data_IF_258316012083
#
_entry.id   IF_258316012083
#
_cell.length_a   1.000
_cell.length_b   1.000
_cell.length_c   1.000
_cell.angle_alpha   90.00
_cell.angle_beta   90.00
_cell.angle_gamma   90.00
#
_symmetry.space_group_name_H-M   'P 1'
#
loop_
_entity.id
_entity.type
_entity.pdbx_description
1 polymer ?
#
# COMPACT_ATOMS: atom_id res chain seq x y z
N UNK A 1 -37.37 -12.05 23.48
CA UNK A 1 -37.66 -11.94 22.27
C UNK A 1 -38.45 -10.48 21.14
N UNK A 2 -39.33 -10.14 21.67
CA UNK A 2 -39.09 -9.28 20.99
C UNK A 2 -38.30 -7.92 20.79
N UNK A 3 -37.81 -7.29 21.80
CA UNK A 3 -36.37 -6.56 22.00
C UNK A 3 -35.52 -6.85 21.13
N UNK A 4 -35.10 -8.33 21.24
CA UNK A 4 -33.85 -8.85 20.51
C UNK A 4 -33.77 -8.52 18.92
N UNK A 5 -35.35 -8.23 18.30
CA UNK A 5 -35.57 -8.18 17.02
C UNK A 5 -35.70 -6.71 16.63
N UNK A 6 -36.44 -6.11 17.53
CA UNK A 6 -36.24 -4.55 17.12
C UNK A 6 -34.66 -4.02 17.01
N UNK A 7 -33.86 -4.91 18.24
CA UNK A 7 -32.74 -4.02 18.05
C UNK A 7 -31.59 -4.78 16.97
N UNK A 8 -32.31 -5.79 16.30
CA UNK A 8 -31.72 -6.41 15.09
C UNK A 8 -32.04 -5.83 14.18
N UNK A 9 -33.37 -4.90 13.89
CA UNK A 9 -33.54 -3.99 12.80
C UNK A 9 -33.47 -2.74 12.93
N UNK A 10 -32.95 -2.24 14.16
CA UNK A 10 -32.61 -1.00 14.11
C UNK A 10 -31.13 -1.14 13.70
N UNK A 11 -30.20 -1.75 13.88
CA UNK A 11 -28.97 -2.54 13.50
C UNK A 11 -28.82 -2.70 12.39
N UNK A 12 -29.65 -3.07 11.51
CA UNK A 12 -29.98 -3.46 9.90
C UNK A 12 -30.33 -2.21 9.35
N UNK A 13 -30.97 -1.20 9.51
CA UNK A 13 -31.30 -0.23 9.55
C UNK A 13 -29.93 1.12 9.17
N UNK A 14 -29.45 1.43 10.28
CA UNK A 14 -28.47 1.70 10.42
C UNK A 14 -27.14 1.10 9.70
N UNK A 15 -27.22 0.28 9.45
CA UNK A 15 -25.60 -0.16 8.38
C UNK A 15 -26.36 -0.10 7.08
N UNK A 16 -27.64 0.33 6.60
CA UNK A 16 -28.08 0.17 5.18
C UNK A 16 -27.70 2.04 5.39
N UNK A 17 -28.25 2.91 6.25
CA UNK A 17 -27.96 4.03 6.45
C UNK A 17 -26.45 4.32 5.72
N UNK A 18 -25.27 3.57 6.50
CA UNK A 18 -23.82 3.58 6.69
C UNK A 18 -23.65 3.11 5.01
N UNK A 19 -24.06 1.89 4.50
CA UNK A 19 -23.76 1.96 3.33
C UNK A 19 -23.99 3.25 2.25
N UNK A 20 -25.15 3.37 2.39
CA UNK A 20 -25.39 4.52 1.44
C UNK A 20 -24.74 6.07 1.67
N UNK A 21 -24.26 6.35 2.76
CA UNK A 21 -23.36 7.28 2.83
C UNK A 21 -21.90 6.96 2.50
N UNK A 22 -21.36 5.67 2.44
CA UNK A 22 -20.55 5.49 1.75
C UNK A 22 -20.24 5.54 0.40
N UNK A 23 -21.54 4.95 -0.19
CA UNK A 23 -21.89 5.09 -1.62
C UNK A 23 -21.57 6.45 -2.08
N UNK A 24 -22.53 6.98 -1.72
CA UNK A 24 -22.52 8.85 -1.72
C UNK A 24 -21.00 9.54 -1.72
N UNK A 25 -20.24 9.58 -0.66
CA UNK A 25 -18.87 10.06 -0.25
C UNK A 25 -17.73 8.94 -1.49
N UNK A 26 -17.95 8.06 -2.13
CA UNK A 26 -17.17 7.41 -2.67
C UNK A 26 -17.22 8.03 -4.13
N UNK A 27 -18.84 8.28 -4.98
CA UNK A 27 -19.05 8.90 -5.67
C UNK A 27 -18.40 10.44 -5.95
N UNK A 28 -18.93 11.32 -5.14
CA UNK A 28 -18.19 12.22 -4.49
C UNK A 28 -16.49 12.66 -4.68
N UNK A 29 -16.13 11.35 -4.35
CA UNK A 29 -14.69 11.81 -4.06
C UNK A 29 -13.92 11.11 -5.64
N UNK A 30 -15.06 10.17 -6.24
CA UNK A 30 -14.19 9.34 -7.78
C UNK A 30 -13.54 8.42 -7.35
N UNK A 31 -13.82 7.95 -5.97
CA UNK A 31 -12.81 6.32 -5.44
C UNK A 31 -13.97 5.47 -6.26
N UNK A 32 -13.16 4.78 -7.41
CA UNK A 32 -13.58 3.85 -8.13
C UNK A 32 -12.92 2.23 -7.97
N UNK A 33 -12.13 2.46 -7.13
CA UNK A 33 -11.12 1.21 -6.28
C UNK A 33 -12.10 0.81 -4.69
N UNK A 34 -11.80 -0.34 -5.08
CA UNK A 34 -12.46 -0.92 -3.61
C UNK A 34 -11.25 -0.42 -2.19
N UNK A 35 -11.65 -0.46 -1.32
CA UNK A 35 -10.72 -0.01 -0.17
C UNK A 35 -10.29 -1.51 0.24
N UNK A 36 -10.75 -2.54 -0.47
CA UNK A 36 -10.00 -3.98 -0.19
C UNK A 36 -9.07 -4.01 -1.59
N UNK A 37 -9.09 -3.16 -3.08
CA UNK A 37 -8.22 -3.87 -3.98
C UNK A 37 -7.11 -2.53 -3.74
N UNK A 38 -7.27 -1.24 -2.97
CA UNK A 38 -6.40 -0.28 -2.74
C UNK A 38 -5.34 -0.96 -1.85
N UNK A 39 -5.59 -1.80 -1.01
CA UNK A 39 -4.77 -2.10 -0.01
C UNK A 39 -4.10 -3.17 -0.52
N UNK A 40 -4.63 -4.29 -1.36
CA UNK A 40 -3.76 -5.40 -2.32
C UNK A 40 -2.72 -4.18 -2.87
N UNK A 41 -2.81 -3.24 -3.75
CA UNK A 41 -2.42 -2.93 -4.29
C UNK A 41 -1.26 -2.29 -3.66
N UNK A 42 -1.36 -1.61 -2.80
CA UNK A 42 -0.05 -0.93 -1.71
C UNK A 42 0.61 -1.91 -1.01
N UNK A 43 -0.02 -2.96 -0.93
CA UNK A 43 0.77 -4.23 -0.57
C UNK A 43 1.90 -4.49 -1.43
N UNK A 44 1.22 -4.77 -2.62
CA UNK A 44 1.91 -5.61 -3.73
C UNK A 44 3.04 -4.57 -4.18
N UNK A 45 2.83 -3.26 -4.40
CA UNK A 45 3.92 -2.44 -4.50
C UNK A 45 5.00 -2.30 -3.23
N UNK A 46 4.53 -2.04 -2.28
CA UNK A 46 5.57 -2.29 -1.15
C UNK A 46 6.63 -3.24 -1.15
N UNK A 47 5.67 -4.42 -1.70
CA UNK A 47 6.71 -5.77 -1.70
C UNK A 47 7.81 -5.62 -2.91
N UNK A 48 7.25 -5.49 -4.33
CA UNK A 48 8.24 -5.21 -5.09
C UNK A 48 9.08 -4.30 -4.96
N UNK A 49 8.56 -3.04 -4.74
CA UNK A 49 9.60 -2.35 -4.09
C UNK A 49 10.70 -2.64 -3.29
N UNK A 50 10.74 -3.63 -2.27
CA UNK A 50 11.44 -3.95 -1.19
C UNK A 50 11.95 -5.23 -1.82
N UNK A 51 11.39 -5.97 -2.90
CA UNK A 51 12.35 -7.07 -4.02
C UNK A 51 13.33 -6.09 -4.45
N UNK A 52 12.88 -5.21 -5.15
CA UNK A 52 13.91 -4.73 -6.10
C UNK A 52 15.00 -3.85 -5.49
N UNK A 53 14.62 -2.98 -4.63
CA UNK A 53 15.97 -1.95 -3.96
C UNK A 53 16.89 -3.36 -3.11
N UNK A 54 16.33 -4.75 -2.45
CA UNK A 54 16.94 -5.72 -2.21
C UNK A 54 18.23 -6.35 -3.19
N UNK A 55 18.07 -6.51 -4.50
CA UNK A 55 18.43 -7.00 -5.19
C UNK A 55 19.25 -6.32 -6.02
N UNK A 56 18.74 -4.88 -6.22
CA UNK A 56 19.45 -3.34 -6.56
C UNK A 56 20.80 -3.24 -5.78
N UNK A 57 20.70 -3.00 -4.47
CA UNK A 57 21.31 -3.17 -3.15
C UNK A 57 22.60 -4.76 -3.18
N UNK A 58 22.17 -5.61 -3.96
CA UNK A 58 23.60 -6.60 -3.95
C UNK A 58 24.21 -6.38 -4.60
N UNK A 59 23.28 -6.20 -6.24
CA UNK A 59 24.43 -5.63 -7.38
C UNK A 59 25.65 -4.29 -7.14
N UNK A 60 24.62 -4.04 -6.93
CA UNK A 60 26.13 -3.08 -6.10
C UNK A 60 26.82 -3.01 -4.97
N UNK A 61 26.72 -3.80 -4.28
CA UNK A 61 27.36 -4.48 -3.32
C UNK A 61 28.77 -5.30 -4.49
N UNK A 62 28.28 -6.13 -5.26
CA UNK A 62 29.15 -6.69 -6.03
C UNK A 62 30.09 -5.95 -7.24
N UNK A 63 29.39 -4.97 -7.44
CA UNK A 63 30.28 -3.78 -8.03
C UNK A 63 31.23 -3.14 -7.26
N UNK A 64 30.56 -3.09 -6.51
CA UNK A 64 31.92 -2.28 -5.31
C UNK A 64 32.84 -3.08 -4.20
N UNK A 65 32.82 -4.49 -4.51
CA UNK A 65 33.92 -5.11 -3.96
C UNK A 65 34.93 -5.75 -4.97
N UNK A 66 33.90 -5.54 -6.27
CA UNK A 66 35.16 -6.17 -7.58
C UNK A 66 36.13 -4.26 -8.42
N UNK A 67 35.41 -2.99 -7.71
CA UNK A 67 36.03 -2.29 -7.60
C UNK A 67 37.08 -1.46 -6.34
N UNK A 68 37.00 -2.72 -5.07
CA UNK A 68 37.47 -1.95 -4.00
C UNK A 68 36.94 -0.63 -3.42
N UNK A 69 35.56 0.03 -3.90
CA UNK A 69 34.96 0.53 -3.61
C UNK A 69 34.04 0.87 -2.59
N UNK A 70 33.23 2.17 -2.04
CA UNK A 70 32.14 1.69 -1.16
C UNK A 70 30.93 1.61 -2.34
N UNK A 71 30.08 1.07 -1.33
CA UNK A 71 28.29 1.29 -2.47
C UNK A 71 28.26 2.61 -2.51
N UNK A 72 28.44 3.32 -1.74
CA UNK A 72 27.66 4.40 -1.62
C UNK A 72 28.64 5.55 -2.77
N UNK A 73 29.53 5.01 -3.11
CA UNK A 73 30.13 5.77 -4.27
C UNK A 73 29.68 4.88 -5.35
N UNK A 74 29.54 3.52 -5.73
CA UNK A 74 28.77 3.67 -6.90
C UNK A 74 27.16 3.95 -6.50
N UNK A 75 26.66 4.16 -6.15
CA UNK A 75 25.38 5.07 -5.26
C UNK A 75 25.16 6.39 -6.40
N UNK A 76 26.31 7.26 -6.24
CA UNK A 76 26.69 8.35 -6.74
C UNK A 76 26.99 8.35 -7.75
N UNK A 77 28.07 7.65 -8.40
CA UNK A 77 28.20 6.93 -10.01
C UNK A 77 27.25 6.73 -10.73
N UNK A 78 26.19 5.88 -10.00
CA UNK A 78 24.75 5.68 -11.08
C UNK A 78 23.83 7.11 -10.97
N UNK A 79 24.01 7.90 -10.27
CA UNK A 79 23.00 9.31 -9.95
C UNK A 79 21.91 8.75 -8.65
N UNK A 80 22.35 8.42 -8.19
CA UNK A 80 21.14 7.81 -6.63
C UNK A 80 21.57 8.19 -5.56
N UNK A 81 20.73 8.57 -4.72
CA UNK A 81 21.01 9.04 -3.47
C UNK A 81 21.12 7.74 -2.49
N UNK A 82 21.28 7.15 -1.85
CA UNK A 82 21.09 6.39 -0.52
C UNK A 82 20.35 6.55 0.15
N UNK A 83 19.25 7.31 0.05
CA UNK A 83 17.76 7.49 0.72
C UNK A 83 16.80 7.24 -0.26
N UNK A 84 17.15 7.09 -1.39
CA UNK A 84 16.23 6.64 -2.68
C UNK A 84 15.45 4.97 -2.56
#
# INVERSE_FOLDING_TARGET
>A
MSELKIELSELMTCNDDLKDEFSRLSKESKITISPSDLMKEHIKRLKQYNELRDTGLRLAQLIANEKDSKISEIFEEMGFDMKD
#
